data_IF_235406524791
#
_entry.id   IF_235406524791
#
_cell.length_a   1.000
_cell.length_b   1.000
_cell.length_c   1.000
_cell.angle_alpha   90.00
_cell.angle_beta   90.00
_cell.angle_gamma   90.00
#
_symmetry.space_group_name_H-M   'P 1'
#
loop_
_entity.id
_entity.type
_entity.pdbx_description
1 polymer ?
#
# COMPACT_ATOMS: atom_id res chain seq x y z
N UNK A 1 4.74 -8.16 -19.68
CA UNK A 1 4.50 -6.86 -19.05
C UNK A 1 4.78 -6.37 -20.31
N UNK A 2 4.45 -5.01 -19.62
CA UNK A 2 4.07 -3.84 -20.77
C UNK A 2 5.24 -3.14 -20.90
N UNK A 3 5.84 -2.56 -21.96
CA UNK A 3 6.70 -1.68 -22.52
C UNK A 3 7.11 -0.74 -21.27
N UNK A 4 6.18 0.26 -20.92
CA UNK A 4 6.39 0.93 -19.58
C UNK A 4 7.52 -0.04 -18.63
N UNK A 5 6.58 -1.15 -18.19
CA UNK A 5 7.49 -1.92 -17.03
C UNK A 5 8.69 -2.35 -17.18
N UNK A 6 8.91 -2.34 -18.45
CA UNK A 6 10.65 -2.79 -18.86
C UNK A 6 11.17 -1.99 -19.18
N UNK A 7 11.38 -0.50 -19.54
CA UNK A 7 11.57 0.25 -19.25
C UNK A 7 12.00 0.51 -17.88
N UNK A 8 10.97 0.80 -17.21
CA UNK A 8 10.44 1.42 -15.87
C UNK A 8 11.85 0.60 -14.81
N UNK A 9 12.23 -0.44 -15.34
CA UNK A 9 13.02 -1.74 -14.67
C UNK A 9 14.37 -1.11 -15.36
N UNK A 10 14.62 -1.20 -16.45
CA UNK A 10 16.24 -0.85 -17.05
C UNK A 10 16.62 0.60 -16.23
N UNK A 11 16.04 1.83 -16.31
CA UNK A 11 15.98 2.77 -16.20
C UNK A 11 16.45 2.77 -14.12
N UNK A 12 15.68 1.91 -13.28
CA UNK A 12 15.81 1.96 -12.20
C UNK A 12 16.93 1.21 -12.15
N UNK A 13 17.53 0.06 -12.66
CA UNK A 13 18.91 -0.53 -12.68
C UNK A 13 19.82 0.28 -12.67
N UNK A 14 19.43 1.37 -13.80
CA UNK A 14 20.96 2.64 -14.26
C UNK A 14 21.20 3.29 -13.02
N UNK A 15 20.37 3.93 -12.50
CA UNK A 15 20.63 4.96 -11.60
C UNK A 15 20.31 4.25 -10.40
N UNK A 16 20.62 2.92 -9.47
CA UNK A 16 21.41 2.74 -9.02
C UNK A 16 22.75 1.79 -8.92
N UNK A 17 22.66 2.01 -9.94
CA UNK A 17 24.43 1.19 -10.20
C UNK A 17 25.33 2.94 -10.50
N UNK A 18 24.51 3.90 -10.86
CA UNK A 18 24.92 5.42 -11.19
C UNK A 18 24.87 5.84 -9.99
N UNK A 19 24.15 5.44 -8.86
CA UNK A 19 24.10 6.13 -7.32
C UNK A 19 24.84 5.30 -6.14
N UNK A 20 25.35 4.10 -6.63
CA UNK A 20 26.00 2.85 -5.79
C UNK A 20 27.00 3.46 -4.96
N UNK A 21 27.86 3.99 -4.97
CA UNK A 21 29.07 4.77 -4.55
C UNK A 21 28.83 5.78 -3.60
N UNK A 22 27.51 6.68 -4.00
CA UNK A 22 26.93 7.61 -3.27
C UNK A 22 26.36 7.55 -1.89
N UNK A 23 26.96 7.40 -0.69
CA UNK A 23 26.92 6.18 0.44
C UNK A 23 26.87 7.22 1.89
N UNK A 24 25.73 7.31 2.17
CA UNK A 24 26.03 8.06 3.44
C UNK A 24 25.37 7.68 4.93
N UNK A 25 26.83 7.95 6.06
CA UNK A 25 26.43 6.96 7.09
C UNK A 25 26.60 5.35 6.76
N UNK A 26 27.08 5.09 5.81
CA UNK A 26 27.40 3.58 4.81
C UNK A 26 25.86 3.22 4.27
N UNK A 27 24.87 4.27 4.66
CA UNK A 27 23.82 3.89 3.86
C UNK A 27 23.47 4.19 2.20
N UNK A 28 23.60 3.48 1.05
CA UNK A 28 23.16 4.20 0.40
C UNK A 28 22.47 4.97 -0.54
N UNK A 29 22.56 5.95 -0.87
CA UNK A 29 20.92 6.93 -1.00
C UNK A 29 20.10 6.60 -2.58
N UNK A 30 21.07 5.87 -3.15
CA UNK A 30 20.26 5.47 -4.50
C UNK A 30 18.86 4.99 -4.10
N UNK A 31 19.17 3.83 -2.59
CA UNK A 31 18.33 2.74 -2.52
C UNK A 31 17.56 3.59 -1.56
N UNK A 32 17.35 4.68 -1.73
CA UNK A 32 16.00 5.68 -0.54
C UNK A 32 14.95 5.64 -1.30
N UNK A 33 15.99 6.28 -2.31
CA UNK A 33 14.81 6.71 -3.43
C UNK A 33 13.31 6.09 -3.91
N UNK A 34 12.44 6.94 -3.99
CA UNK A 34 10.72 5.96 -4.55
C UNK A 34 11.11 6.45 -6.32
N UNK A 35 11.92 5.50 -6.60
CA UNK A 35 12.17 5.42 -8.18
C UNK A 35 11.12 6.31 -9.39
N UNK A 36 9.91 5.65 -8.86
CA UNK A 36 8.82 6.19 -9.72
C UNK A 36 8.22 7.23 -9.71
N UNK A 37 8.57 7.90 -8.47
CA UNK A 37 8.27 9.45 -8.08
C UNK A 37 9.43 10.60 -9.05
N UNK A 38 10.40 9.64 -9.69
CA UNK A 38 11.34 10.24 -10.23
C UNK A 38 11.51 11.02 -11.98
N UNK A 39 10.22 9.96 -11.76
CA UNK A 39 10.05 10.56 -13.57
C UNK A 39 8.73 10.87 -13.95
N UNK A 40 8.93 12.29 -15.22
CA UNK A 40 7.88 12.97 -14.87
C UNK A 40 7.05 12.37 -16.03
N UNK A 41 5.71 12.77 -15.95
CA UNK A 41 4.65 12.45 -16.43
C UNK A 41 4.71 12.14 -18.19
N UNK A 42 5.12 12.97 -18.23
CA UNK A 42 5.70 13.32 -20.14
C UNK A 42 6.64 11.99 -20.26
N UNK A 43 7.76 11.62 -19.42
CA UNK A 43 8.73 10.71 -19.49
C UNK A 43 7.75 9.20 -19.61
N UNK A 44 6.86 9.03 -18.38
CA UNK A 44 5.93 7.88 -18.60
C UNK A 44 5.15 7.53 -19.58
N UNK A 45 4.88 8.48 -20.20
CA UNK A 45 4.27 8.26 -21.61
C UNK A 45 5.19 7.73 -22.36
N UNK A 46 6.07 8.44 -22.60
CA UNK A 46 7.19 8.13 -23.24
C UNK A 46 7.88 6.40 -23.32
N UNK A 47 7.53 6.10 -21.90
CA UNK A 47 8.33 4.62 -21.78
C UNK A 47 6.94 3.53 -22.09
N UNK A 48 6.10 3.80 -22.77
CA UNK A 48 4.87 3.02 -23.08
C UNK A 48 5.49 2.53 -24.46
N UNK A 49 6.36 3.63 -24.96
CA UNK A 49 6.60 3.39 -26.43
C UNK A 49 7.87 2.20 -26.81
N UNK A 50 7.80 1.45 -27.87
CA UNK A 50 9.22 0.04 -27.59
C UNK A 50 10.72 1.12 -27.47
N UNK A 51 10.23 2.37 -28.47
CA UNK A 51 11.48 2.95 -28.95
C UNK A 51 12.27 3.42 -28.03
N UNK A 52 11.27 3.87 -26.78
CA UNK A 52 11.98 4.33 -25.90
C UNK A 52 13.05 3.37 -25.44
N UNK A 53 13.09 2.02 -25.29
CA UNK A 53 14.13 1.51 -25.29
C UNK A 53 15.35 1.78 -26.10
N UNK A 54 15.40 1.78 -26.78
CA UNK A 54 16.69 2.29 -27.82
C UNK A 54 18.01 3.29 -27.61
N UNK A 55 17.00 4.32 -26.50
CA UNK A 55 17.56 5.37 -25.65
C UNK A 55 18.37 4.96 -24.29
N UNK A 56 18.07 3.92 -23.59
CA UNK A 56 18.96 3.14 -22.67
C UNK A 56 20.25 2.14 -22.67
N UNK A 57 20.78 2.26 -21.76
CA UNK A 57 22.01 1.66 -21.92
C UNK A 57 22.12 0.18 -21.38
N UNK A 58 21.24 0.16 -20.59
CA UNK A 58 21.21 -1.20 -19.55
C UNK A 58 20.14 -2.34 -20.55
N UNK A 59 20.45 -3.45 -20.54
CA UNK A 59 19.33 -4.68 -21.44
C UNK A 59 17.85 -4.52 -19.92
N UNK A 60 17.10 -4.67 -20.68
CA UNK A 60 15.70 -5.20 -19.54
C UNK A 60 15.75 -6.34 -18.59
N UNK A 61 16.02 -5.86 -17.64
CA UNK A 61 15.94 -7.27 -16.81
C UNK A 61 14.74 -8.37 -16.85
N UNK A 62 14.95 -9.32 -16.53
CA UNK A 62 14.33 -10.83 -16.30
C UNK A 62 13.50 -9.98 -15.02
N UNK A 63 12.26 -11.27 -15.09
CA UNK A 63 11.48 -10.41 -13.74
C UNK A 63 11.78 -10.93 -12.65
N UNK A 64 12.91 -12.44 -12.89
CA UNK A 64 13.48 -13.15 -11.64
C UNK A 64 14.86 -12.35 -10.89
N UNK A 65 15.45 -11.36 -11.90
CA UNK A 65 16.61 -10.59 -11.39
C UNK A 65 16.29 -9.44 -10.94
N UNK A 66 15.14 -9.13 -10.75
CA UNK A 66 14.67 -7.43 -10.24
C UNK A 66 15.22 -7.64 -8.48
N UNK A 67 14.75 -8.44 -7.56
CA UNK A 67 14.69 -8.61 -6.61
C UNK A 67 16.35 -8.79 -6.00
N UNK A 68 17.28 -9.63 -6.60
CA UNK A 68 18.07 -10.35 -6.42
C UNK A 68 19.35 -8.81 -6.94
N UNK A 69 18.95 -8.28 -8.12
CA UNK A 69 19.82 -6.80 -8.45
C UNK A 69 19.92 -6.03 -6.93
N UNK A 70 18.54 -6.02 -6.36
CA UNK A 70 18.87 -4.85 -4.93
C UNK A 70 19.43 -5.74 -3.80
N UNK A 71 19.17 -6.90 -3.55
CA UNK A 71 19.90 -7.66 -2.49
C UNK A 71 21.36 -7.80 -2.78
N UNK A 72 22.08 -7.55 -4.09
CA UNK A 72 22.84 -7.13 -4.26
C UNK A 72 23.98 -5.94 -3.50
N UNK A 73 22.99 -4.70 -3.87
CA UNK A 73 23.57 -3.61 -3.21
C UNK A 73 23.04 -3.32 -2.23
N UNK A 74 22.29 -3.76 -1.22
CA UNK A 74 21.84 -3.98 0.06
C UNK A 74 23.08 -5.08 1.14
N UNK A 75 23.46 -5.94 0.53
CA UNK A 75 24.91 -6.49 1.21
C UNK A 75 25.86 -5.46 0.61
N UNK A 76 26.01 -5.04 0.49
CA UNK A 76 27.72 -3.84 0.28
C UNK A 76 27.50 -2.88 1.42
N UNK A 77 25.91 -2.86 2.15
CA UNK A 77 25.87 -1.73 3.42
C UNK A 77 26.72 -2.70 4.91
N UNK A 78 27.65 -1.94 5.04
CA UNK A 78 28.45 -2.00 6.07
C UNK A 78 27.83 -2.25 7.40
N UNK A 79 28.16 -3.59 8.14
CA UNK A 79 27.50 -4.00 9.28
C UNK A 79 28.15 -3.55 10.41
N UNK A 80 27.12 -2.95 11.25
CA UNK A 80 28.02 -2.52 12.60
C UNK A 80 27.28 -3.72 13.89
N UNK A 81 27.74 -4.07 14.72
CA UNK A 81 27.52 -4.87 16.19
C UNK A 81 26.26 -4.03 16.89
N UNK A 82 25.21 -4.31 16.77
CA UNK A 82 24.15 -4.26 17.56
C UNK A 82 23.37 -5.15 18.05
N UNK A 83 23.20 -5.41 19.68
CA UNK A 83 22.59 -6.62 20.34
C UNK A 83 22.47 -5.81 21.62
N UNK A 84 20.76 -5.00 21.50
CA UNK A 84 20.03 -4.64 22.71
C UNK A 84 19.75 -5.79 23.65
N UNK A 85 19.69 -6.05 24.99
CA UNK A 85 19.72 -6.68 26.41
C UNK A 85 18.29 -6.89 26.58
N UNK A 86 17.47 -5.83 25.83
CA UNK A 86 15.95 -5.94 25.61
C UNK A 86 15.24 -5.25 24.67
N UNK A 87 15.63 -5.47 23.40
CA UNK A 87 15.05 -4.55 22.30
C UNK A 87 13.39 -4.27 22.54
N UNK A 88 12.81 -3.49 22.17
CA UNK A 88 11.55 -3.47 21.80
C UNK A 88 11.38 -3.39 20.13
N UNK A 89 9.86 -3.96 19.65
CA UNK A 89 9.47 -3.77 18.67
C UNK A 89 9.06 -1.99 18.22
N UNK A 90 9.64 -1.73 17.16
CA UNK A 90 9.12 0.15 16.53
C UNK A 90 8.17 -0.63 15.63
N UNK A 91 6.79 0.22 15.74
CA UNK A 91 5.79 0.05 15.31
C UNK A 91 6.04 2.00 14.36
N UNK A 92 6.33 1.73 13.37
CA UNK A 92 6.15 2.84 12.35
C UNK A 92 4.90 3.64 12.11
N UNK A 93 3.78 4.38 12.27
CA UNK A 93 3.05 4.43 12.09
C UNK A 93 2.18 5.01 11.15
N UNK A 94 3.28 5.56 10.25
CA UNK A 94 3.00 5.83 9.14
C UNK A 94 2.22 4.99 7.98
N UNK A 95 1.28 4.64 7.37
CA UNK A 95 0.63 3.65 6.30
C UNK A 95 0.69 2.21 7.20
N UNK A 96 0.87 1.94 8.27
CA UNK A 96 1.11 0.70 8.89
C UNK A 96 -0.78 -0.04 9.44
N UNK A 97 -1.82 1.47 9.49
CA UNK A 97 -3.09 1.23 9.79
C UNK A 97 -3.86 0.04 10.31
N UNK A 98 -2.79 0.18 11.43
CA UNK A 98 -3.35 -0.56 12.64
C UNK A 98 -4.55 0.14 13.54
N UNK A 99 -4.97 -0.61 13.64
CA UNK A 99 -6.39 -0.33 14.62
C UNK A 99 -6.16 0.17 15.98
N UNK A 100 -6.98 0.45 16.90
CA UNK A 100 -7.01 0.51 18.77
C UNK A 100 -6.59 -0.91 18.88
N UNK A 101 -7.69 -2.07 18.81
CA UNK A 101 -7.19 -3.52 19.12
C UNK A 101 -6.18 -3.83 18.35
N UNK A 102 -5.51 -3.84 17.43
CA UNK A 102 -4.65 -4.22 16.89
C UNK A 102 -3.25 -3.49 17.96
N UNK A 103 -3.08 -2.25 18.32
CA UNK A 103 -2.55 -1.69 19.27
C UNK A 103 -1.85 -2.09 20.47
N UNK A 104 -3.72 -2.31 21.20
CA UNK A 104 -3.67 -2.64 22.63
C UNK A 104 -3.31 -4.32 22.44
N UNK A 105 -2.65 -4.83 21.43
CA UNK A 105 -2.26 -6.69 21.63
C UNK A 105 -0.81 -6.65 21.77
N UNK A 106 -0.39 -5.47 22.06
CA UNK A 106 0.83 -4.94 21.89
C UNK A 106 1.50 -4.79 23.07
N UNK A 107 2.77 -5.45 24.06
CA UNK A 107 3.25 -4.94 25.32
C UNK A 107 4.30 -4.06 25.40
N UNK A 108 3.45 -2.73 26.18
CA UNK A 108 3.45 -1.27 26.10
C UNK A 108 5.25 -1.61 26.55
N UNK A 109 5.84 -2.22 27.64
CA UNK A 109 7.35 -1.99 27.85
C UNK A 109 8.22 -2.63 26.67
N UNK A 110 8.01 -3.15 25.70
CA UNK A 110 8.28 -4.12 24.37
C UNK A 110 8.03 -3.08 23.34
N UNK A 111 7.26 -2.37 23.14
CA UNK A 111 7.05 -1.51 21.96
C UNK A 111 7.43 -0.34 21.90
N UNK A 112 7.24 0.11 20.56
CA UNK A 112 7.39 1.74 20.90
C UNK A 112 6.51 2.05 19.06
N UNK A 113 5.86 3.11 19.67
CA UNK A 113 5.70 3.90 18.41
C UNK A 113 6.28 4.79 17.59
N UNK A 114 6.50 4.92 16.65
CA UNK A 114 7.26 6.00 15.71
C UNK A 114 5.92 6.61 14.96
N UNK A 115 5.88 7.93 15.07
CA UNK A 115 4.88 9.00 14.22
C UNK A 115 5.73 10.28 14.38
N UNK A 116 5.00 11.28 13.18
CA UNK A 116 4.95 12.89 13.07
C UNK A 116 4.62 13.77 14.23
N UNK A 117 3.44 13.27 15.02
CA UNK A 117 2.39 14.26 15.83
C UNK A 117 3.60 14.07 17.57
N UNK A 118 3.39 14.90 18.15
CA UNK A 118 3.88 14.52 19.64
C UNK A 118 2.72 14.23 20.68
N UNK A 119 2.74 13.37 21.62
CA UNK A 119 1.85 12.58 21.79
C UNK A 119 2.82 11.42 22.90
N UNK A 120 2.62 11.52 24.41
CA UNK A 120 3.54 10.64 25.09
C UNK A 120 2.99 9.05 24.67
N UNK A 121 2.14 8.75 24.61
CA UNK A 121 1.38 7.62 24.57
C UNK A 121 0.67 7.37 23.19
N UNK A 122 -0.23 6.42 22.76
CA UNK A 122 -0.90 6.28 21.89
C UNK A 122 -1.73 4.54 22.02
N UNK A 123 -2.43 4.39 22.21
CA UNK A 123 -3.54 3.11 22.87
C UNK A 123 -2.20 2.43 24.19
N UNK A 124 -1.89 3.34 24.77
CA UNK A 124 -1.27 2.59 25.85
C UNK A 124 0.34 2.19 25.70
N UNK A 125 0.74 2.11 24.57
CA UNK A 125 2.44 2.40 23.58
C UNK A 125 2.72 4.07 23.70
N UNK A 126 4.57 3.73 24.63
CA UNK A 126 5.06 4.87 24.44
C UNK A 126 5.24 5.30 22.87
N UNK A 127 4.98 6.44 22.89
CA UNK A 127 5.29 6.93 21.21
C UNK A 127 6.81 8.33 21.71
N UNK A 128 7.40 8.01 19.94
CA UNK A 128 8.62 8.56 19.70
C UNK A 128 7.57 9.80 18.90
N UNK A 129 8.26 10.97 18.56
CA UNK A 129 8.42 11.64 17.54
C UNK A 129 8.99 12.13 17.27
N UNK A 130 9.02 11.95 15.30
CA UNK A 130 10.03 12.36 14.74
C UNK A 130 10.79 14.02 14.40
N UNK A 131 10.01 14.81 14.95
CA UNK A 131 10.06 15.91 15.67
C UNK A 131 11.36 16.11 16.44
N UNK A 132 11.52 15.33 17.80
CA UNK A 132 12.02 15.16 18.84
C UNK A 132 13.54 14.34 18.29
N UNK A 133 13.81 13.76 17.38
CA UNK A 133 15.11 13.39 16.96
C UNK A 133 15.68 13.99 15.91
N UNK A 134 15.00 14.93 15.69
CA UNK A 134 15.45 16.28 14.84
C UNK A 134 16.73 16.83 15.67
N UNK A 135 18.25 16.94 15.21
CA UNK A 135 19.25 17.33 16.15
C UNK A 135 19.77 18.33 15.12
N UNK A 136 20.92 19.04 14.97
CA UNK A 136 21.35 20.03 14.53
C UNK A 136 21.17 19.55 12.46
N UNK A 137 21.14 20.53 11.79
CA UNK A 137 20.94 19.86 10.21
C UNK A 137 22.33 20.47 9.88
N UNK A 138 22.98 19.12 9.53
CA UNK A 138 24.15 18.87 8.96
C UNK A 138 24.60 19.59 7.73
N UNK A 139 24.46 20.57 7.29
CA UNK A 139 24.60 21.67 5.92
C UNK A 139 25.43 21.29 5.28
N UNK A 140 26.88 20.80 5.59
CA UNK A 140 28.00 20.62 5.19
C UNK A 140 27.92 19.26 4.22
N UNK A 141 27.03 18.68 4.93
CA UNK A 141 27.15 17.04 4.42
C UNK A 141 25.70 16.96 3.16
N UNK A 142 24.58 18.15 3.53
CA UNK A 142 24.06 18.60 2.10
C UNK A 142 24.49 18.94 1.19
N UNK A 143 25.01 20.16 1.08
CA UNK A 143 25.90 20.92 -0.14
C UNK A 143 26.82 19.62 -0.39
N UNK A 144 27.51 19.28 -0.01
CA UNK A 144 28.29 18.08 -0.38
C UNK A 144 27.82 16.56 -1.27
N UNK A 145 26.67 16.47 -0.84
CA UNK A 145 26.11 15.35 -1.29
C UNK A 145 25.27 15.58 -2.48
N UNK A 146 24.72 17.52 -2.78
CA UNK A 146 24.26 17.35 -4.10
C UNK A 146 25.18 18.30 -4.85
N UNK A 147 26.50 18.14 -4.48
CA UNK A 147 27.75 18.27 -5.42
C UNK A 147 28.30 16.86 -6.37
N UNK A 148 28.53 16.19 -5.32
CA UNK A 148 28.58 14.62 -5.48
C UNK A 148 27.68 14.03 -6.66
N UNK A 149 26.77 14.25 -6.54
CA UNK A 149 25.31 13.86 -7.12
C UNK A 149 25.12 14.55 -8.48
N UNK A 150 25.33 15.83 -8.74
CA UNK A 150 25.49 17.10 -9.58
C UNK A 150 26.71 15.98 -10.98
N UNK A 151 27.69 16.20 -9.68
CA UNK A 151 28.70 15.56 -10.47
C UNK A 151 28.92 14.09 -11.37
N UNK A 152 28.09 13.19 -10.62
CA UNK A 152 27.57 11.64 -11.37
C UNK A 152 27.06 12.18 -12.53
N UNK A 153 26.01 12.98 -12.71
CA UNK A 153 24.70 13.29 -13.80
C UNK A 153 25.57 13.92 -14.45
N UNK A 154 26.59 14.80 -14.34
CA UNK A 154 27.02 15.37 -15.67
C UNK A 154 27.48 14.96 -16.77
N UNK A 155 27.66 13.40 -16.95
CA UNK A 155 27.77 12.70 -18.51
C UNK A 155 26.44 11.73 -18.92
N UNK A 156 25.40 11.84 -18.34
CA UNK A 156 23.97 12.02 -18.47
C UNK A 156 23.18 12.97 -18.51
N UNK A 157 23.92 14.00 -19.26
CA UNK A 157 22.80 15.34 -19.74
C UNK A 157 21.93 14.94 -21.17
N UNK A 158 22.29 13.97 -21.64
CA UNK A 158 21.29 13.60 -22.56
C UNK A 158 20.53 12.06 -22.28
N UNK A 159 20.57 12.06 -21.31
CA UNK A 159 20.01 10.61 -21.06
C UNK A 159 18.09 11.19 -20.62
N UNK A 160 17.56 10.26 -21.37
CA UNK A 160 15.98 10.23 -21.31
C UNK A 160 15.20 11.05 -20.22
N UNK A 161 15.84 10.13 -19.54
CA UNK A 161 15.25 10.33 -17.43
C UNK A 161 16.58 11.37 -16.48
N UNK A 162 17.55 10.98 -16.69
CA UNK A 162 18.92 11.73 -15.73
C UNK A 162 19.12 12.99 -16.40
N UNK A 163 19.51 13.14 -17.83
CA UNK A 163 19.06 14.33 -18.06
C UNK A 163 18.03 15.13 -18.04
N UNK A 164 16.67 14.96 -17.39
CA UNK A 164 15.11 15.91 -17.28
C UNK A 164 15.47 16.60 -16.23
N UNK A 165 15.12 17.51 -16.64
CA UNK A 165 15.07 18.92 -15.10
C UNK A 165 14.66 18.13 -13.62
N UNK A 166 13.19 17.60 -14.31
CA UNK A 166 12.49 17.22 -13.30
C UNK A 166 13.25 16.18 -12.02
N UNK A 167 13.66 15.03 -12.75
CA UNK A 167 14.36 14.44 -12.14
C UNK A 167 15.69 14.85 -10.96
N UNK A 168 16.40 15.80 -12.07
CA UNK A 168 17.36 16.38 -11.46
C UNK A 168 16.79 17.49 -10.25
N UNK A 169 15.65 17.93 -10.04
CA UNK A 169 15.45 19.07 -8.96
C UNK A 169 14.57 18.04 -8.32
N UNK A 170 14.18 16.96 -8.55
CA UNK A 170 13.89 16.10 -7.24
C UNK A 170 14.58 15.57 -6.69
N UNK A 171 15.97 15.04 -6.87
CA UNK A 171 16.53 14.44 -6.52
C UNK A 171 18.01 14.97 -5.57
N UNK A 172 18.14 16.44 -6.09
CA UNK A 172 18.59 17.46 -5.09
C UNK A 172 17.99 17.66 -3.81
N UNK A 173 16.45 17.82 -4.34
CA UNK A 173 15.81 18.13 -2.73
C UNK A 173 15.26 17.11 -1.80
N UNK A 174 15.40 15.64 -2.45
CA UNK A 174 15.10 14.40 -1.69
C UNK A 174 16.88 14.07 -1.14
N UNK A 175 17.56 14.21 -1.53
CA UNK A 175 19.42 13.68 -1.26
C UNK A 175 18.95 14.87 0.30
N UNK A 176 18.77 16.05 0.55
CA UNK A 176 18.78 16.67 1.80
C UNK A 176 18.12 15.81 2.77
N UNK A 177 16.64 15.21 2.45
CA UNK A 177 15.70 15.09 3.06
C UNK A 177 16.26 13.57 3.49
N UNK A 178 16.94 12.84 2.47
CA UNK A 178 17.96 11.36 3.29
C UNK A 178 18.61 11.59 3.89
N UNK A 179 19.71 12.44 4.14
CA UNK A 179 20.89 12.69 5.01
C UNK A 179 20.00 12.80 6.43
N UNK A 180 19.20 14.29 6.38
CA UNK A 180 18.16 14.15 7.96
C UNK A 180 17.53 13.19 8.28
N UNK A 181 16.94 12.43 7.25
CA UNK A 181 16.11 10.97 7.84
C UNK A 181 16.99 10.05 8.33
N UNK A 182 18.61 9.67 7.90
CA UNK A 182 19.79 8.89 8.38
C UNK A 182 19.95 9.48 9.64
N UNK A 183 20.43 10.33 9.63
CA UNK A 183 20.79 11.29 10.91
C UNK A 183 19.67 10.69 12.12
N UNK A 184 18.19 11.35 11.87
CA UNK A 184 17.34 11.33 12.86
C UNK A 184 16.79 9.71 13.21
N UNK A 185 17.25 8.54 12.15
CA UNK A 185 16.71 6.98 12.37
C UNK A 185 18.25 6.67 13.61
N UNK A 186 19.70 7.17 12.81
CA UNK A 186 20.89 6.65 13.78
C UNK A 186 20.45 6.90 15.46
N UNK A 187 19.99 8.39 15.65
CA UNK A 187 19.86 8.95 17.01
C UNK A 187 18.15 8.16 17.53
N UNK A 188 17.72 7.78 16.74
CA UNK A 188 16.82 6.85 17.51
C UNK A 188 16.83 5.71 18.06
N UNK A 189 18.00 4.65 17.16
CA UNK A 189 18.66 3.53 17.78
C UNK A 189 19.39 3.77 18.60
N UNK A 190 19.87 5.13 18.99
CA UNK A 190 20.80 5.34 20.23
C UNK A 190 20.39 5.60 21.53
N UNK A 191 19.05 6.50 21.34
CA UNK A 191 17.80 6.63 22.26
C UNK A 191 16.77 5.18 22.84
N UNK A 192 16.73 4.40 21.85
CA UNK A 192 16.03 2.75 22.44
C UNK A 192 16.23 1.39 21.53
N UNK A 193 16.80 0.76 22.86
CA UNK A 193 16.95 -0.65 22.07
C UNK A 193 15.86 -1.37 21.18
N UNK A 194 16.33 -1.27 19.94
CA UNK A 194 14.97 -1.59 18.98
C UNK A 194 15.32 -2.96 18.66
N UNK A 195 14.71 -3.93 18.71
CA UNK A 195 14.66 -5.43 18.32
C UNK A 195 14.48 -6.06 16.87
N UNK A 196 13.12 -4.91 16.57
CA UNK A 196 12.58 -5.51 15.20
C UNK A 196 11.87 -3.63 14.57
N UNK A 197 11.67 -3.50 13.34
CA UNK A 197 10.61 -3.10 13.03
C UNK A 197 9.38 -3.06 12.32
N UNK A 198 8.40 -2.71 12.09
CA UNK A 198 7.76 -3.26 11.66
C UNK A 198 6.96 -1.40 10.77
N UNK A 199 6.68 -1.58 9.30
CA UNK A 199 6.61 -0.56 8.56
C UNK A 199 5.14 -0.79 7.67
N UNK A 200 4.90 -0.10 7.15
CA UNK A 200 3.08 -0.44 6.74
C UNK A 200 3.59 0.09 5.08
N UNK A 201 4.77 0.57 4.49
CA UNK A 201 5.20 0.73 3.32
C UNK A 201 6.41 0.57 3.19
N UNK A 202 7.18 0.96 2.00
CA UNK A 202 8.35 1.02 1.51
C UNK A 202 8.94 2.51 1.01
N UNK A 203 7.63 2.87 0.57
CA UNK A 203 7.70 3.75 -0.43
C UNK A 203 8.15 5.12 -0.27
N UNK A 204 8.07 5.45 1.29
CA UNK A 204 8.41 6.79 1.61
C UNK A 204 10.25 6.65 1.78
N UNK A 205 10.58 7.47 2.45
CA UNK A 205 11.97 7.44 2.76
C UNK A 205 12.73 7.20 3.91
N UNK A 206 12.19 7.67 5.08
CA UNK A 206 11.53 6.98 6.31
C UNK A 206 11.60 5.79 6.91
N UNK A 207 10.56 5.13 5.75
CA UNK A 207 10.60 3.89 5.82
C UNK A 207 11.79 3.02 5.43
N UNK A 208 12.31 3.40 4.50
CA UNK A 208 13.33 2.89 3.39
C UNK A 208 14.28 3.22 4.53
N UNK A 209 14.90 3.76 5.12
CA UNK A 209 15.67 3.94 5.98
C UNK A 209 15.80 2.86 7.13
N UNK A 210 14.26 3.11 7.91
CA UNK A 210 14.22 2.27 8.72
C UNK A 210 14.31 0.90 8.33
N UNK A 211 14.16 0.46 7.22
CA UNK A 211 14.44 -1.06 6.96
C UNK A 211 15.96 -1.20 6.50
N UNK A 212 17.14 -0.73 5.65
CA UNK A 212 17.93 -0.53 5.58
C UNK A 212 18.69 -0.18 6.73
N UNK A 213 18.32 0.69 7.57
CA UNK A 213 19.01 0.65 9.17
C UNK A 213 19.04 -1.15 9.85
N UNK A 214 18.03 -1.62 9.88
CA UNK A 214 17.55 -2.70 10.26
C UNK A 214 18.82 -3.52 9.56
N UNK A 215 18.98 -3.26 8.57
CA UNK A 215 20.27 -4.29 7.65
C UNK A 215 21.43 -4.23 7.82
N UNK A 216 21.66 -2.60 8.77
CA UNK A 216 23.29 -2.76 8.86
C UNK A 216 23.32 -3.00 10.35
N UNK A 217 22.38 -3.52 11.37
CA UNK A 217 22.33 -3.67 12.81
C UNK A 217 21.60 -5.61 12.55
N UNK A 218 21.84 -5.75 11.82
CA UNK A 218 21.53 -7.31 11.53
C UNK A 218 20.22 -7.40 12.31
N UNK A 219 19.05 -6.86 12.35
CA UNK A 219 17.58 -6.55 12.66
C UNK A 219 16.81 -7.26 11.38
N UNK A 220 15.34 -7.88 12.69
CA UNK A 220 14.36 -8.23 11.94
C UNK A 220 13.76 -6.51 11.48
N UNK A 221 13.16 -6.79 10.41
CA UNK A 221 12.09 -5.68 9.39
C UNK A 221 11.03 -6.19 8.67
N UNK A 222 9.67 -6.00 9.41
CA UNK A 222 8.61 -6.50 8.47
C UNK A 222 8.05 -5.29 8.00
N UNK A 223 7.84 -5.77 6.38
CA UNK A 223 6.81 -4.52 5.90
C UNK A 223 5.77 -5.33 5.55
N UNK A 224 4.51 -4.87 5.98
CA UNK A 224 3.02 -5.44 6.09
C UNK A 224 2.67 -4.81 4.73
N UNK A 225 1.81 -5.64 3.93
CA UNK A 225 1.35 -4.98 2.13
C UNK A 225 0.11 -4.40 2.44
N UNK A 226 0.27 -2.78 2.32
CA UNK A 226 -0.60 -1.95 2.43
C UNK A 226 -2.29 -1.78 1.53
N UNK A 227 -1.83 -2.46 0.32
CA UNK A 227 -2.77 -2.00 -0.61
C UNK A 227 -3.43 -3.33 -1.46
N UNK A 228 -4.28 -4.11 -2.34
CA UNK A 228 -4.14 -4.84 -3.32
C UNK A 228 -2.84 -4.72 -4.12
N UNK A 229 -2.24 -5.80 -4.89
CA UNK A 229 -0.93 -5.75 -5.31
C UNK A 229 -1.77 -5.34 -6.92
N UNK A 230 -1.49 -3.86 -7.64
CA UNK A 230 -1.33 -3.13 -8.66
C UNK A 230 -0.76 -3.26 -9.48
N UNK A 231 0.79 -2.78 -9.09
CA UNK A 231 2.22 -2.66 -10.03
C UNK A 231 3.12 -3.06 -9.58
N UNK A 232 4.23 -3.22 -10.45
CA UNK A 232 5.50 -2.93 -9.29
C UNK A 232 6.20 -2.16 -8.57
N UNK A 233 5.70 -0.63 -9.19
CA UNK A 233 6.41 0.64 -8.46
C UNK A 233 5.97 0.36 -6.72
N UNK A 234 4.83 0.49 -6.27
CA UNK A 234 4.79 0.33 -5.11
C UNK A 234 4.94 -0.67 -4.23
N UNK A 235 5.11 -2.10 -4.85
CA UNK A 235 5.66 -3.23 -3.95
C UNK A 235 6.80 -3.95 -3.75
N UNK A 236 7.74 -2.98 -5.14
CA UNK A 236 9.30 -3.18 -5.50
C UNK A 236 10.06 -2.45 -5.74
N UNK A 237 11.23 -2.32 -5.26
CA UNK A 237 12.16 -3.80 -4.30
C UNK A 237 11.65 -3.69 -2.91
N UNK A 238 11.67 -5.08 -3.02
CA UNK A 238 11.69 -5.02 -0.83
C UNK A 238 13.12 -5.23 -0.08
N UNK A 239 12.65 -3.95 0.59
CA UNK A 239 13.98 -3.55 1.49
C UNK A 239 14.03 -4.32 2.81
N UNK A 240 13.07 -4.49 3.56
CA UNK A 240 12.54 -5.46 4.84
C UNK A 240 13.50 -6.39 4.69
N UNK A 241 13.64 -7.33 6.26
CA UNK A 241 14.07 -8.92 6.08
C UNK A 241 13.31 -9.47 5.79
N UNK A 242 11.88 -9.32 6.06
CA UNK A 242 10.69 -9.57 5.58
C UNK A 242 9.57 -9.30 5.14
N UNK A 243 8.56 -9.91 4.33
CA UNK A 243 7.62 -9.12 3.74
C UNK A 243 6.29 -9.67 3.97
N UNK A 244 5.36 -8.80 4.85
CA UNK A 244 4.23 -9.84 5.27
C UNK A 244 3.00 -9.25 3.73
N UNK A 245 2.43 -10.50 3.71
CA UNK A 245 1.75 -10.37 2.35
C UNK A 245 -0.27 -10.91 2.87
N UNK A 246 -1.33 -11.06 2.01
CA UNK A 246 -2.22 -11.22 2.53
C UNK A 246 -2.56 -12.71 1.89
N UNK A 247 -2.00 -13.25 0.59
CA UNK A 247 -2.03 -14.28 0.18
C UNK A 247 -0.93 -15.29 -0.58
N UNK A 248 -1.17 -16.42 -1.20
CA UNK A 248 -0.33 -17.25 -1.38
C UNK A 248 -0.64 -16.72 -3.18
N UNK A 249 -1.26 -15.17 -3.72
CA UNK A 249 -0.82 -15.34 -5.04
C UNK A 249 0.01 -14.14 -5.04
N UNK A 250 0.14 -13.15 -3.82
CA UNK A 250 1.05 -12.00 -3.69
C UNK A 250 2.41 -13.01 -3.22
N UNK A 251 2.41 -13.57 -2.56
CA UNK A 251 3.64 -14.80 -2.09
C UNK A 251 4.46 -15.00 -3.47
N UNK A 252 3.61 -15.42 -4.49
CA UNK A 252 3.88 -16.65 -5.64
C UNK A 252 4.46 -15.32 -6.50
N UNK A 253 3.54 -14.16 -6.87
CA UNK A 253 4.28 -12.90 -7.63
C UNK A 253 5.32 -12.27 -6.67
N UNK A 254 6.28 -12.15 -5.59
CA UNK A 254 6.83 -11.45 -4.88
C UNK A 254 8.34 -12.79 -4.91
N UNK A 255 8.05 -13.89 -5.09
CA UNK A 255 8.83 -14.95 -5.97
C UNK A 255 9.21 -15.28 -7.14
N UNK A 256 8.64 -14.93 -8.11
CA UNK A 256 8.54 -14.78 -9.32
C UNK A 256 9.21 -13.19 -9.88
N UNK A 257 9.43 -12.24 -9.01
CA UNK A 257 10.46 -11.49 -9.32
C UNK A 257 11.51 -11.45 -8.39
N UNK A 258 12.08 -12.37 -8.08
CA UNK A 258 13.20 -13.14 -7.75
C UNK A 258 13.68 -12.98 -6.22
N UNK A 259 12.15 -13.08 -5.08
CA UNK A 259 12.14 -12.64 -3.77
C UNK A 259 12.52 -14.26 -3.47
N UNK A 260 13.50 -14.37 -2.08
CA UNK A 260 13.54 -15.70 -1.81
C UNK A 260 12.16 -15.98 -0.58
N UNK A 261 11.66 -17.15 -1.15
CA UNK A 261 10.44 -17.81 -0.36
C UNK A 261 10.32 -17.45 1.18
N UNK A 262 11.53 -17.30 1.47
CA UNK A 262 11.50 -16.82 3.25
C UNK A 262 11.70 -15.86 3.71
N UNK A 263 11.65 -14.44 2.53
CA UNK A 263 11.46 -13.60 2.69
C UNK A 263 10.55 -12.99 3.27
N UNK A 264 9.00 -13.77 2.05
CA UNK A 264 7.75 -13.59 2.20
C UNK A 264 6.79 -14.39 2.48
N UNK A 265 6.07 -13.19 3.47
CA UNK A 265 5.55 -14.79 4.54
C UNK A 265 4.17 -13.99 4.36
N UNK A 266 2.62 -14.97 4.12
CA UNK A 266 1.56 -14.50 4.45
C UNK A 266 1.13 -14.43 6.04
N UNK A 267 1.07 -13.39 6.30
CA UNK A 267 0.39 -12.74 7.73
C UNK A 267 -1.19 -12.15 7.39
N UNK A 268 -1.27 -12.13 6.02
CA UNK A 268 -2.64 -10.98 6.27
C UNK A 268 -2.52 -9.78 6.73
N UNK A 269 -2.81 -9.07 6.78
CA UNK A 269 -2.96 -7.35 7.32
C UNK A 269 -3.88 -7.63 8.46
N UNK A 270 -3.15 -6.48 9.86
CA UNK A 270 -3.75 -6.46 10.97
C UNK A 270 -5.60 -5.92 10.77
N UNK A 271 -5.30 -4.53 10.18
CA UNK A 271 -6.28 -4.29 10.11
C UNK A 271 -7.57 -5.09 9.78
N UNK A 272 -7.23 -5.98 9.05
CA UNK A 272 -9.10 -6.93 8.71
C UNK A 272 -9.65 -7.58 9.76
N UNK A 273 -8.35 -7.65 10.71
CA UNK A 273 -8.85 -8.48 12.25
C UNK A 273 -10.60 -8.09 12.99
N UNK A 274 -10.39 -6.83 12.41
CA UNK A 274 -11.85 -6.40 12.64
C UNK A 274 -12.88 -6.29 11.95
N UNK A 275 -12.96 -7.44 10.85
CA UNK A 275 -14.46 -7.94 10.74
C UNK A 275 -15.15 -8.83 11.60
N UNK A 276 -13.96 -9.47 12.20
CA UNK A 276 -14.39 -10.80 13.23
C UNK A 276 -14.41 -9.51 15.15
N UNK A 277 -13.49 -8.99 14.99
CA UNK A 277 -13.54 -8.29 16.40
C UNK A 277 -14.03 -7.27 16.64
N UNK A 278 -14.53 -6.35 15.67
CA UNK A 278 -15.53 -4.95 15.70
C UNK A 278 -16.91 -5.59 16.22
N UNK A 279 -17.45 -4.75 16.55
CA UNK A 279 -19.05 -4.71 16.94
C UNK A 279 -19.42 -3.53 16.20
N UNK A 280 -20.63 -4.08 15.04
CA UNK A 280 -21.03 -2.77 13.85
C UNK A 280 -22.28 -2.05 14.84
N UNK A 281 -22.40 -0.81 14.02
CA UNK A 281 -23.62 -0.16 14.38
C UNK A 281 -24.79 -0.90 14.51
N UNK A 282 -25.76 -0.82 14.92
CA UNK A 282 -27.11 -2.00 14.94
C UNK A 282 -28.16 -1.65 13.45
N UNK A 283 -27.98 -2.20 12.83
CA UNK A 283 -28.69 -2.21 11.61
C UNK A 283 -30.05 -1.01 11.51
N UNK A 284 -30.77 -0.85 12.00
CA UNK A 284 -31.92 0.45 12.22
C UNK A 284 -31.03 1.15 12.28
N UNK A 285 -30.07 1.50 13.46
CA UNK A 285 -29.17 2.78 13.60
C UNK A 285 -28.74 3.28 12.10
N UNK A 286 -27.70 2.39 11.50
CA UNK A 286 -27.31 2.58 9.92
C UNK A 286 -28.27 3.08 8.98
N UNK A 287 -29.83 2.27 8.59
CA UNK A 287 -30.80 2.55 8.07
C UNK A 287 -31.49 3.60 7.83
N UNK A 288 -32.06 4.58 9.76
CA UNK A 288 -32.49 5.55 9.54
C UNK A 288 -31.07 6.47 9.53
N UNK A 289 -29.99 6.24 9.81
CA UNK A 289 -29.20 7.53 9.36
C UNK A 289 -28.96 7.53 7.69
N UNK A 290 -29.24 6.38 6.90
CA UNK A 290 -29.23 6.72 5.39
C UNK A 290 -31.00 6.91 4.61
N UNK A 291 -31.95 7.12 6.19
CA UNK A 291 -33.07 7.04 5.38
C UNK A 291 -33.61 6.29 4.55
N UNK A 292 -33.17 4.88 4.79
CA UNK A 292 -33.18 3.78 4.03
C UNK A 292 -34.34 2.80 4.68
N UNK A 293 -34.65 2.27 3.96
CA UNK A 293 -35.44 1.16 4.45
C UNK A 293 -34.67 -0.39 4.31
N UNK A 294 -34.61 -0.97 5.29
CA UNK A 294 -33.82 -2.51 5.37
C UNK A 294 -34.73 -3.46 5.14
N UNK A 295 -35.79 -3.22 4.70
CA UNK A 295 -36.41 -4.65 3.83
C UNK A 295 -36.01 -4.55 2.08
N UNK A 296 -35.40 -3.41 1.84
CA UNK A 296 -35.08 -3.17 -0.25
C UNK A 296 -33.63 -3.60 -0.18
N UNK A 297 -33.01 -4.44 -1.34
CA UNK A 297 -31.87 -4.58 -1.25
C UNK A 297 -31.03 -3.32 -1.66
N UNK A 298 -29.57 -3.26 -1.03
CA UNK A 298 -28.99 -1.88 -0.80
C UNK A 298 -27.65 -2.65 -1.30
N UNK A 299 -27.21 -1.29 -2.20
CA UNK A 299 -25.79 -1.72 -3.22
C UNK A 299 -24.90 -0.77 -2.55
N UNK A 300 -23.72 -0.66 -2.21
CA UNK A 300 -22.24 0.06 -1.79
C UNK A 300 -21.52 -0.27 -3.16
N UNK A 301 -21.20 0.86 -3.91
CA UNK A 301 -20.58 1.07 -4.84
C UNK A 301 -18.85 2.18 -4.22
N UNK A 302 -18.39 1.56 -3.80
CA UNK A 302 -16.81 2.48 -3.21
C UNK A 302 -16.20 2.64 -4.55
N UNK A 303 -16.04 4.24 -4.77
CA UNK A 303 -15.22 4.48 -6.02
C UNK A 303 -13.58 4.94 -6.00
N UNK A 304 -12.97 5.28 -6.93
CA UNK A 304 -11.33 5.48 -6.72
C UNK A 304 -11.43 6.56 -7.93
N UNK A 305 -10.41 7.19 -7.53
CA UNK A 305 -9.70 8.30 -8.41
C UNK A 305 -9.47 7.85 -9.84
N UNK A 306 -9.42 8.61 -10.74
CA UNK A 306 -9.36 8.32 -12.44
C UNK A 306 -10.03 7.42 -13.00
N UNK A 307 -11.20 7.21 -12.44
CA UNK A 307 -12.42 6.46 -12.89
C UNK A 307 -13.75 6.66 -12.87
N UNK A 308 -13.80 7.66 -13.37
CA UNK A 308 -15.31 8.59 -12.74
C UNK A 308 -15.90 8.11 -13.71
N UNK A 309 -16.07 8.29 -15.48
CA UNK A 309 -16.24 7.49 -16.50
C UNK A 309 -17.09 6.51 -16.20
N UNK A 310 -16.18 5.45 -15.83
CA UNK A 310 -16.89 3.87 -15.51
C UNK A 310 -17.66 4.43 -13.96
N UNK A 311 -17.54 3.98 -12.85
CA UNK A 311 -18.39 5.16 -12.24
C UNK A 311 -19.73 5.77 -12.34
N UNK A 312 -19.64 6.68 -13.21
CA UNK A 312 -20.43 7.30 -13.52
C UNK A 312 -21.77 6.66 -14.13
N UNK A 313 -21.19 6.00 -15.10
CA UNK A 313 -22.04 4.68 -15.83
C UNK A 313 -22.92 3.75 -14.99
N UNK A 314 -22.15 3.10 -14.27
CA UNK A 314 -22.42 2.35 -13.34
C UNK A 314 -23.89 2.78 -12.17
N UNK A 315 -23.38 4.02 -11.51
CA UNK A 315 -24.08 4.49 -10.47
C UNK A 315 -25.30 5.05 -11.51
N UNK A 316 -25.58 5.64 -12.51
CA UNK A 316 -26.82 6.47 -13.13
C UNK A 316 -27.32 4.94 -13.67
N UNK A 317 -27.17 3.88 -13.93
CA UNK A 317 -27.56 2.68 -13.88
C UNK A 317 -28.22 1.80 -13.24
N UNK A 318 -27.83 2.00 -11.96
CA UNK A 318 -28.22 1.45 -10.87
C UNK A 318 -29.31 2.67 -10.37
N UNK A 319 -29.06 3.84 -10.09
CA UNK A 319 -29.86 4.64 -9.70
C UNK A 319 -31.33 4.32 -10.58
N UNK A 320 -31.88 4.19 -11.47
CA UNK A 320 -32.96 4.21 -11.87
C UNK A 320 -33.73 3.20 -11.49
N UNK A 321 -33.17 2.63 -10.93
CA UNK A 321 -34.02 1.15 -9.67
C UNK A 321 -34.28 1.67 -8.33
N UNK A 322 -35.59 1.82 -8.41
CA UNK A 322 -36.14 2.43 -7.23
C UNK A 322 -36.23 1.85 -6.42
N UNK A 323 -36.38 0.52 -6.38
CA UNK A 323 -36.87 -1.05 -5.53
C UNK A 323 -35.32 -1.28 -5.00
N UNK A 324 -33.95 -0.71 -5.76
CA UNK A 324 -32.50 -0.55 -5.09
C UNK A 324 -32.13 0.39 -4.45
N UNK A 325 -31.41 0.48 -3.28
CA UNK A 325 -31.12 1.21 -2.64
C UNK A 325 -29.46 1.53 -2.54
N UNK A 326 -28.80 2.51 -2.96
CA UNK A 326 -27.58 2.46 -3.30
C UNK A 326 -26.88 4.05 -2.83
N UNK A 327 -25.63 3.29 -1.97
CA UNK A 327 -24.54 4.34 -1.52
C UNK A 327 -23.68 4.33 -2.39
N UNK A 328 -23.33 5.28 -2.27
CA UNK A 328 -21.80 6.02 -3.43
C UNK A 328 -20.91 6.58 -1.84
N UNK A 329 -20.14 5.94 -2.02
CA UNK A 329 -18.91 5.87 -1.01
C UNK A 329 -17.38 6.78 -1.77
N UNK A 330 -17.03 7.45 -2.07
CA UNK A 330 -15.87 8.34 -2.65
C UNK A 330 -14.58 7.70 -2.00
N UNK A 331 -14.01 7.76 -2.85
CA UNK A 331 -12.37 7.18 -1.98
C UNK A 331 -11.59 8.77 -0.95
N UNK A 332 -10.74 8.92 0.07
CA UNK A 332 -10.56 9.75 0.42
C UNK A 332 -10.23 11.00 -0.11
N UNK A 333 -9.28 10.44 -1.00
CA UNK A 333 -8.34 11.47 -2.18
C UNK A 333 -9.70 12.54 -2.76
N UNK A 334 -10.61 11.50 -3.56
CA UNK A 334 -11.59 12.10 -4.19
C UNK A 334 -12.68 13.39 -3.24
N UNK A 335 -12.62 12.83 -2.15
CA UNK A 335 -13.03 13.96 -1.24
C UNK A 335 -12.31 14.93 -0.32
N UNK A 336 -11.05 14.95 -0.32
CA UNK A 336 -10.21 15.60 -0.25
C UNK A 336 -9.64 16.93 -1.12
N UNK A 337 -10.18 16.84 -2.02
CA UNK A 337 -10.24 17.47 -3.96
C UNK A 337 -11.80 17.53 -3.68
N UNK A 338 -12.51 17.76 -3.21
CA UNK A 338 -14.00 18.18 -3.47
C UNK A 338 -14.09 17.13 -5.06
N UNK A 339 -13.38 16.24 -5.38
CA UNK A 339 -14.63 15.59 -6.80
C UNK A 339 -15.64 14.98 -6.26
N UNK A 340 -16.83 15.75 -6.09
CA UNK A 340 -18.28 14.78 -5.67
C UNK A 340 -19.04 15.30 -6.78
N UNK A 341 -19.17 16.33 -7.79
CA UNK A 341 -19.82 17.14 -8.46
C UNK A 341 -21.21 15.96 -9.26
N UNK A 342 -20.74 15.17 -9.48
CA UNK A 342 -21.18 13.93 -10.59
C UNK A 342 -21.66 13.26 -9.59
N UNK A 343 -21.27 12.80 -8.24
CA UNK A 343 -21.92 11.90 -7.23
C UNK A 343 -23.29 12.66 -6.83
N UNK A 344 -22.91 14.10 -6.39
CA UNK A 344 -23.87 14.89 -6.08
C UNK A 344 -25.27 15.02 -6.91
N UNK A 345 -25.01 15.12 -8.00
CA UNK A 345 -25.71 14.95 -9.39
C UNK A 345 -26.76 13.75 -8.92
N UNK A 346 -26.00 12.64 -8.92
CA UNK A 346 -26.53 11.24 -9.05
C UNK A 346 -27.73 11.02 -7.99
N UNK A 347 -26.77 11.55 -6.76
CA UNK A 347 -28.01 11.85 -5.47
C UNK A 347 -29.49 11.82 -5.47
N UNK A 348 -29.28 13.36 -6.46
CA UNK A 348 -30.56 13.96 -6.88
C UNK A 348 -31.75 13.07 -7.68
N UNK A 349 -31.16 11.88 -7.95
CA UNK A 349 -31.95 10.69 -8.85
C UNK A 349 -33.16 10.31 -7.66
N UNK A 350 -33.02 10.33 -6.35
CA UNK A 350 -34.08 10.17 -5.08
C UNK A 350 -33.57 9.68 -3.92
N UNK A 351 -34.51 9.53 -3.06
CA UNK A 351 -34.38 9.30 -1.99
C UNK A 351 -33.89 7.85 -1.45
N UNK A 352 -33.66 6.95 -2.46
CA UNK A 352 -32.85 5.60 -2.75
C UNK A 352 -31.45 5.79 -2.62
N UNK A 353 -31.01 7.27 -3.26
CA UNK A 353 -29.45 7.35 -3.46
C UNK A 353 -28.94 7.79 -2.16
N UNK A 354 -27.35 7.94 -1.92
CA UNK A 354 -27.41 8.39 -0.83
C UNK A 354 -25.49 8.42 -1.22
N UNK A 355 -25.07 9.84 -0.87
CA UNK A 355 -23.71 9.91 -1.14
C UNK A 355 -23.15 9.90 0.41
N UNK A 356 -22.17 9.10 0.98
CA UNK A 356 -21.66 8.93 2.26
C UNK A 356 -20.11 8.87 2.13
N UNK A 357 -19.77 10.52 2.96
CA UNK A 357 -17.89 10.95 2.99
C UNK A 357 -17.59 10.18 4.11
N UNK A 358 -18.12 10.69 5.62
CA UNK A 358 -17.51 10.41 6.72
C UNK A 358 -18.30 10.15 7.33
N UNK A 359 -19.74 9.98 7.21
CA UNK A 359 -20.94 10.25 8.17
C UNK A 359 -21.03 8.66 9.06
N UNK A 360 -20.89 7.83 8.09
CA UNK A 360 -21.30 6.16 8.50
C UNK A 360 -19.18 5.25 8.19
N UNK A 361 -18.77 4.82 9.09
CA UNK A 361 -17.59 4.23 8.43
C UNK A 361 -18.27 2.82 7.68
N UNK A 362 -17.15 2.33 6.86
CA UNK A 362 -16.97 1.53 5.93
C UNK A 362 -17.45 0.05 6.78
N UNK A 363 -17.13 -0.04 7.85
CA UNK A 363 -17.15 -1.57 8.90
C UNK A 363 -18.57 -1.60 8.79
N UNK A 364 -19.02 -0.15 9.69
CA UNK A 364 -20.57 -0.04 9.97
C UNK A 364 -21.39 -0.39 8.95
N UNK A 365 -21.20 0.29 7.60
CA UNK A 365 -21.92 0.04 6.62
C UNK A 365 -21.62 -1.83 6.08
N UNK A 366 -20.84 -1.92 5.75
CA UNK A 366 -20.19 -3.51 4.86
C UNK A 366 -21.39 -4.78 5.41
N UNK A 367 -21.38 -5.15 6.29
CA UNK A 367 -22.51 -5.78 7.47
C UNK A 367 -23.83 -5.83 7.09
N UNK A 368 -23.92 -4.83 6.53
CA UNK A 368 -25.86 -4.58 6.06
C UNK A 368 -26.11 -4.49 4.51
N UNK A 369 -24.61 -4.38 3.84
CA UNK A 369 -24.91 -4.63 2.42
C UNK A 369 -25.75 -5.83 1.36
N UNK A 370 -26.12 -5.88 0.68
CA UNK A 370 -26.34 -7.01 -0.17
C UNK A 370 -25.13 -7.53 -1.17
N UNK A 371 -24.73 -6.00 -1.41
CA UNK A 371 -23.52 -6.49 -3.07
C UNK A 371 -22.73 -4.89 -2.67
N UNK A 372 -21.39 -5.43 -2.80
CA UNK A 372 -20.58 -4.37 -2.78
C UNK A 372 -19.68 -4.28 -4.53
N UNK A 373 -19.89 -2.86 -4.83
CA UNK A 373 -19.29 -3.03 -6.43
C UNK A 373 -17.81 -1.83 -6.57
N UNK A 374 -16.87 -2.02 -6.93
CA UNK A 374 -15.37 -1.36 -6.70
C UNK A 374 -14.88 -1.94 -7.95
N UNK A 375 -13.69 -1.24 -7.98
CA UNK A 375 -12.63 -1.76 -9.29
C UNK A 375 -11.53 -2.38 -8.29
N UNK A 376 -10.10 -1.73 -8.06
CA UNK A 376 -9.04 -1.75 -8.02
C UNK A 376 -8.68 -1.96 -5.71
N UNK A 377 -10.30 -1.91 -5.28
CA UNK A 377 -9.62 -1.55 -4.22
C UNK A 377 -9.78 -2.43 -3.44
N UNK A 378 -9.19 -2.46 -1.63
CA UNK A 378 -9.57 -3.38 -0.96
C UNK A 378 -10.45 -3.44 -0.60
N UNK A 379 -11.59 -2.49 -0.29
CA UNK A 379 -13.01 -2.79 0.00
C UNK A 379 -13.31 -3.90 -0.48
N UNK A 380 -13.33 -4.44 -1.60
CA UNK A 380 -13.32 -5.87 -2.61
C UNK A 380 -13.18 -6.73 -2.26
N UNK A 381 -11.83 -6.92 -1.19
CA UNK A 381 -11.41 -8.12 -0.33
C UNK A 381 -12.06 -7.69 0.85
N UNK A 382 -12.68 -6.88 1.51
CA UNK A 382 -13.31 -6.61 3.30
C UNK A 382 -14.80 -7.19 2.59
N UNK A 383 -14.70 -6.39 1.92
CA UNK A 383 -16.33 -7.13 1.45
C UNK A 383 -17.14 -8.78 1.43
N UNK A 384 -15.66 -9.20 0.69
CA UNK A 384 -15.47 -10.81 0.80
C UNK A 384 -15.54 -11.31 2.26
N UNK A 385 -14.39 -10.93 3.07
CA UNK A 385 -14.48 -10.82 4.28
C UNK A 385 -15.68 -10.79 5.00
N UNK A 386 -16.59 -9.72 5.18
CA UNK A 386 -18.03 -9.58 5.29
C UNK A 386 -18.78 -10.77 4.72
N UNK A 387 -18.33 -11.65 4.06
CA UNK A 387 -19.17 -12.67 3.14
C UNK A 387 -20.53 -11.99 2.34
N UNK A 388 -19.87 -10.94 1.68
CA UNK A 388 -20.99 -9.82 0.81
C UNK A 388 -20.71 -10.45 -1.17
N UNK A 389 -21.94 -10.10 -1.48
CA UNK A 389 -21.89 -10.26 -3.28
C UNK A 389 -20.57 -9.09 -3.32
N UNK A 390 -19.76 -9.62 -4.34
CA UNK A 390 -18.86 -8.36 -4.79
C UNK A 390 -19.08 -8.21 -6.61
N UNK A 391 -18.86 -7.50 -7.34
CA UNK A 391 -18.75 -7.16 -8.60
C UNK A 391 -17.37 -6.08 -8.70
N UNK A 392 -16.35 -6.65 -9.26
CA UNK A 392 -15.23 -5.79 -9.40
C UNK A 392 -15.23 -5.45 -10.69
N UNK A 393 -15.05 -4.38 -11.24
CA UNK A 393 -14.42 -3.61 -12.59
C UNK A 393 -13.25 -3.88 -12.91
N UNK A 394 -13.09 -4.45 -14.25
CA UNK A 394 -11.58 -4.53 -14.75
C UNK A 394 -11.10 -3.29 -15.43
N UNK A 395 -9.71 -2.85 -14.54
CA UNK A 395 -9.45 -1.46 -15.14
C UNK A 395 -8.26 -2.40 -16.58
N UNK A 396 -8.77 -1.43 -17.81
CA UNK A 396 -7.96 -2.27 -19.11
C UNK A 396 -6.50 -1.64 -19.50
N UNK A 397 -6.16 -0.72 -18.63
CA UNK A 397 -4.91 -0.33 -18.77
C UNK A 397 -3.70 -1.15 -18.45
N UNK A 398 -2.31 -1.14 -19.43
CA UNK A 398 -1.74 -2.34 -19.33
C UNK A 398 -0.56 -2.62 -18.09
N UNK A 399 -0.59 -1.71 -17.12
CA UNK A 399 0.13 -1.42 -16.18
C UNK A 399 0.07 -2.10 -14.90
N UNK A 400 -1.54 -2.93 -14.66
CA UNK A 400 -2.03 -2.93 -13.80
C UNK A 400 -2.06 -4.32 -13.49
N UNK A 401 -1.78 -5.18 -12.48
CA UNK A 401 -2.13 -6.94 -12.62
C UNK A 401 -3.76 -6.96 -11.81
N UNK A 402 -4.39 -8.47 -12.41
CA UNK A 402 -5.39 -8.44 -12.15
C UNK A 402 -5.63 -9.12 -10.73
N UNK A 403 -5.99 -8.63 -9.79
CA UNK A 403 -6.00 -8.84 -8.96
C UNK A 403 -6.86 -9.55 -8.71
N UNK A 404 -8.45 -9.33 -9.05
CA UNK A 404 -9.43 -9.90 -8.90
C UNK A 404 -9.86 -11.19 -9.99
N UNK A 405 -8.69 -11.27 -10.68
CA UNK A 405 -9.14 -12.41 -11.99
C UNK A 405 -9.87 -13.52 -11.40
N UNK A 406 -9.19 -14.47 -10.34
CA UNK A 406 -9.70 -15.55 -10.56
C UNK A 406 -11.62 -15.21 -9.16
N UNK A 407 -11.94 -14.02 -9.30
CA UNK A 407 -13.58 -14.09 -9.35
C UNK A 407 -14.20 -14.13 -10.78
N UNK A 408 -13.47 -14.69 -11.79
CA UNK A 408 -14.57 -15.24 -13.13
C UNK A 408 -15.50 -13.89 -13.09
N UNK A 409 -16.58 -14.56 -13.54
CA UNK A 409 -17.70 -13.80 -13.96
C UNK A 409 -18.19 -11.94 -13.06
N UNK A 410 -17.54 -12.40 -12.02
CA UNK A 410 -17.87 -11.25 -11.34
C UNK A 410 -16.83 -10.52 -11.48
N UNK A 411 -15.97 -9.91 -12.05
CA UNK A 411 -14.54 -9.41 -12.16
C UNK A 411 -15.00 -8.74 -13.89
N UNK A 412 -15.43 -7.79 -14.46
CA UNK A 412 -16.04 -7.54 -15.57
C UNK A 412 -15.24 -6.01 -16.06
N UNK A 413 -15.29 -5.55 -17.34
CA UNK A 413 -15.21 -4.80 -17.91
C UNK A 413 -16.01 -3.64 -18.55
N UNK A 414 -16.80 -4.14 -18.90
CA UNK A 414 -18.15 -3.32 -19.57
C UNK A 414 -18.78 -2.45 -17.97
N UNK A 415 -18.90 -1.12 -17.99
CA UNK A 415 -19.68 -0.78 -16.84
C UNK A 415 -21.16 -1.05 -16.78
N UNK A 416 -21.65 -0.79 -17.85
CA UNK A 416 -23.42 -1.16 -17.97
C UNK A 416 -23.42 -2.34 -17.63
N UNK A 417 -22.83 -3.41 -18.56
CA UNK A 417 -23.34 -4.82 -18.44
C UNK A 417 -22.56 -5.43 -16.90
N UNK A 418 -21.86 -4.92 -16.24
CA UNK A 418 -21.70 -4.90 -14.43
C UNK A 418 -22.81 -4.18 -13.95
N UNK A 419 -22.75 -3.44 -14.12
CA UNK A 419 -24.38 -2.64 -13.35
C UNK A 419 -25.65 -3.49 -13.15
N UNK A 420 -26.01 -3.80 -15.24
CA UNK A 420 -27.23 -4.72 -15.24
C UNK A 420 -27.25 -6.15 -14.69
N UNK A 421 -25.51 -6.82 -14.61
CA UNK A 421 -25.63 -7.93 -13.73
C UNK A 421 -25.95 -7.83 -12.06
N UNK A 422 -25.50 -6.59 -11.89
CA UNK A 422 -25.73 -6.25 -10.22
C UNK A 422 -26.91 -6.54 -9.78
N UNK A 423 -27.98 -5.87 -10.74
CA UNK A 423 -29.43 -5.64 -10.37
C UNK A 423 -30.20 -7.09 -10.89
N UNK A 424 -29.17 -8.13 -11.70
CA UNK A 424 -29.64 -9.33 -11.49
C UNK A 424 -29.61 -10.04 -10.50
N UNK A 425 -28.21 -10.23 -9.92
CA UNK A 425 -27.78 -10.57 -9.03
C UNK A 425 -28.80 -10.29 -7.43
N UNK A 426 -29.23 -9.36 -7.45
CA UNK A 426 -29.93 -8.80 -6.42
C UNK A 426 -31.59 -9.32 -6.69
N UNK A 427 -32.04 -9.43 -7.35
CA UNK A 427 -32.97 -9.85 -8.10
C UNK A 427 -33.43 -11.58 -7.58
N UNK A 428 -32.50 -12.29 -7.83
CA UNK A 428 -32.36 -13.85 -7.48
C UNK A 428 -31.86 -14.41 -6.61
N UNK A 429 -31.83 -14.85 -6.26
CA UNK A 429 -30.84 -15.74 -4.63
C UNK A 429 -30.06 -16.69 -5.43
N UNK A 430 -30.62 -17.80 -6.40
CA UNK A 430 -29.67 -18.44 -7.12
C UNK A 430 -27.88 -17.66 -7.31
N UNK A 431 -28.41 -17.02 -8.30
CA UNK A 431 -27.31 -15.71 -8.76
C UNK A 431 -26.52 -15.84 -7.51
N UNK A 432 -27.18 -15.27 -6.45
CA UNK A 432 -26.64 -14.17 -5.20
C UNK A 432 -25.69 -14.92 -4.59
N UNK A 433 -26.53 -16.85 -4.33
CA UNK A 433 -25.38 -17.18 -4.16
C UNK A 433 -24.21 -17.74 -4.51
N UNK A 434 -24.11 -17.78 -5.52
CA UNK A 434 -23.44 -17.80 -6.87
C UNK A 434 -21.99 -16.74 -6.49
N UNK A 435 -22.75 -15.67 -6.78
CA UNK A 435 -21.43 -14.29 -6.30
C UNK A 435 -20.65 -14.72 -4.75
N UNK A 436 -21.87 -15.37 -4.20
CA UNK A 436 -21.23 -15.57 -3.04
C UNK A 436 -20.15 -16.41 -2.39
N UNK A 437 -20.25 -17.67 -3.20
CA UNK A 437 -19.07 -18.06 -3.22
C UNK A 437 -17.96 -18.21 -4.07
N UNK A 438 -18.19 -17.43 -5.09
CA UNK A 438 -17.05 -16.83 -5.77
C UNK A 438 -16.29 -16.28 -4.83
N UNK A 439 -16.76 -15.18 -4.23
CA UNK A 439 -16.81 -14.34 -3.26
C UNK A 439 -15.32 -15.32 -2.04
N UNK A 440 -16.25 -16.16 -1.86
CA UNK A 440 -15.58 -16.82 -0.52
C UNK A 440 -14.48 -18.13 -1.00
N UNK A 441 -14.45 -18.82 -1.88
CA UNK A 441 -13.21 -19.28 -3.11
C UNK A 441 -11.96 -17.81 -3.16
N UNK A 442 -12.27 -16.93 -3.27
CA UNK A 442 -11.24 -16.26 -3.93
C UNK A 442 -10.90 -15.73 -2.04
N UNK A 443 -11.46 -15.73 -1.28
CA UNK A 443 -11.03 -15.66 0.30
C UNK A 443 -10.22 -16.58 0.74
N UNK A 444 -10.54 -18.13 0.75
CA UNK A 444 -9.14 -19.32 0.69
C UNK A 444 -8.08 -19.24 -0.04
N UNK A 445 -8.10 -18.54 -1.48
CA UNK A 445 -6.80 -18.61 -1.88
C UNK A 445 -5.98 -16.91 -1.69
N UNK A 446 -6.66 -16.12 -1.59
CA UNK A 446 -6.25 -14.68 -1.24
C UNK A 446 -5.46 -14.02 -0.06
N UNK A 447 -6.20 -14.97 1.23
CA UNK A 447 -6.82 -14.33 2.48
C UNK A 447 -6.87 -15.44 3.36
N UNK A 448 -6.07 -16.43 3.68
CA UNK A 448 -6.11 -17.38 4.28
C UNK A 448 -5.99 -16.96 5.72
N UNK A 449 -5.55 -16.13 6.64
CA UNK A 449 -5.40 -15.56 7.93
C UNK A 449 -6.98 -15.06 8.21
N UNK A 450 -7.38 -15.44 9.58
CA UNK A 450 -8.48 -14.93 10.22
C UNK A 450 -8.41 -13.82 11.28
N UNK A 451 -6.68 -14.15 11.84
CA UNK A 451 -6.53 -13.08 12.86
C UNK A 451 -4.93 -13.06 12.64
N UNK A 452 -4.55 -11.92 11.60
CA UNK A 452 -3.29 -11.35 10.95
C UNK A 452 -2.27 -10.89 12.43
N UNK A 453 -3.12 -10.59 13.57
CA UNK A 453 -2.38 -9.71 14.53
C UNK A 453 -1.62 -10.71 15.11
N UNK A 454 -1.68 -11.54 15.62
CA UNK A 454 -1.69 -13.03 16.14
C UNK A 454 -0.68 -13.91 15.35
N UNK A 455 -0.66 -13.99 13.56
CA UNK A 455 0.55 -14.21 12.91
C UNK A 455 1.51 -13.09 12.89
N UNK A 456 1.34 -11.69 12.87
CA UNK A 456 2.42 -10.78 12.92
C UNK A 456 3.08 -11.24 13.94
N UNK A 457 2.30 -11.14 15.72
CA UNK A 457 2.85 -11.31 16.93
C UNK A 457 4.24 -12.90 16.69
N UNK A 458 3.66 -13.52 16.36
CA UNK A 458 4.19 -15.42 16.11
C UNK A 458 5.60 -14.55 15.47
N UNK A 459 5.22 -14.56 14.52
CA UNK A 459 6.37 -13.80 13.19
C UNK A 459 7.15 -13.18 14.17
N UNK A 460 7.28 -12.08 14.77
CA UNK A 460 8.16 -11.00 15.31
C UNK A 460 9.07 -12.32 16.68
N UNK A 461 7.93 -13.06 17.08
CA UNK A 461 8.90 -13.79 18.20
C UNK A 461 9.40 -14.80 17.69
N UNK A 462 9.16 -15.21 16.41
CA UNK A 462 9.96 -16.38 15.61
C UNK A 462 11.20 -15.61 15.37
N UNK A 463 11.24 -14.69 14.85
CA UNK A 463 12.67 -13.75 13.88
C UNK A 463 13.07 -13.33 14.70
N UNK A 464 13.00 -12.78 16.27
CA UNK A 464 13.86 -12.25 17.09
C UNK A 464 13.98 -12.91 18.39
N UNK A 465 13.56 -14.04 18.61
CA UNK A 465 13.14 -14.68 20.15
C UNK A 465 12.29 -13.56 21.04
N UNK A 466 12.07 -12.84 20.98
CA UNK A 466 11.14 -11.95 22.12
C UNK A 466 9.94 -11.81 21.70
N UNK A 467 9.08 -11.85 22.77
CA UNK A 467 7.80 -11.87 22.82
C UNK A 467 7.10 -10.61 23.45
N UNK A 468 6.24 -10.26 21.91
CA UNK A 468 5.95 -8.57 21.84
C UNK A 468 4.20 -8.45 22.26
N UNK A 469 3.95 -9.82 22.55
CA UNK A 469 2.54 -10.16 23.19
C UNK A 469 2.32 -9.47 24.80
N UNK A 470 1.13 -8.53 24.88
CA UNK A 470 0.20 -8.21 26.06
C UNK A 470 -0.30 -9.67 26.76
#
# INVERSE_FOLDING_TARGET
>A
MSHYIHHYWQVYFEYVNLMKDLTYRHIPLGLISNFYQYISPEVRERMEDEAFGEELTTTCPKPQDIQPFFDQHKQQIKRIPYRPSHGKVLLHFEHLRFTEQNYTRFHPNQTVVLARWKKADYFGLPVISKPELAGEVNKEAHVEYIEKANALLKPYAQHPVFGNVFFREKLRKDLVQFIDVIDQIETLFEMQPIAAVVVGTTEDAYSRVLALQTVKRHLTSICLQHGALMGDEAFLPIFTTCHGVFGKYEKDWYVNKGCQPEQVEITGHPRFDLVQERTPLQQEMVFRKLNFNPAKKTVLVATQPFSEAFYGDVLKTIAKRKDIQLIMKPHPWEIARNRLNDYTAIERAGNHVRLIKKEIDLYDLLPYMDMVITLTSTVGLEAMLFKKSVLIGKMTEGRRYPYYESLGSCHMENPIELAEKAIRILSDEQEMKLAKQQGARFIQEHYPHAQSTDVLLSLLKTKTGVDFQR
#
